data_IF_884757578462
#
_entry.id   IF_884757578462
#
_cell.length_a   1.000
_cell.length_b   1.000
_cell.length_c   1.000
_cell.angle_alpha   90.00
_cell.angle_beta   90.00
_cell.angle_gamma   90.00
#
_symmetry.space_group_name_H-M   'P 1'
#
loop_
_entity.id
_entity.type
_entity.pdbx_description
1 polymer ?
#
# COMPACT_ATOMS: atom_id res chain seq x y z
N UNK A 1 -3.45 -28.96 8.87
CA UNK A 1 -4.48 -29.07 8.24
C UNK A 1 -5.58 -28.11 8.22
N UNK A 2 -6.16 -28.04 7.38
CA UNK A 2 -7.08 -26.67 7.27
C UNK A 2 -8.39 -27.75 7.06
N UNK A 3 -9.06 -26.83 8.01
CA UNK A 3 -10.95 -27.70 8.03
C UNK A 3 -11.71 -27.49 6.84
N UNK A 4 -12.16 -28.49 6.11
CA UNK A 4 -13.23 -28.84 5.40
C UNK A 4 -13.83 -28.07 5.49
N UNK A 5 -14.64 -26.95 6.14
CA UNK A 5 -15.52 -25.80 6.05
C UNK A 5 -14.91 -24.73 5.43
N UNK A 6 -13.52 -24.29 6.09
CA UNK A 6 -12.57 -23.49 5.35
C UNK A 6 -12.34 -23.64 4.22
N UNK A 7 -11.50 -24.72 3.79
CA UNK A 7 -11.55 -25.40 2.32
C UNK A 7 -12.43 -25.02 1.05
N UNK A 8 -13.57 -25.54 1.60
CA UNK A 8 -14.95 -25.22 0.91
C UNK A 8 -15.55 -24.21 0.67
N UNK A 9 -14.80 -22.56 2.00
CA UNK A 9 -15.91 -21.49 1.69
C UNK A 9 -14.44 -20.52 1.01
N UNK A 10 -13.46 -21.05 0.62
CA UNK A 10 -11.86 -19.91 0.17
C UNK A 10 -11.89 -20.57 -1.26
N UNK A 11 -10.75 -20.14 -1.72
CA UNK A 11 -10.35 -20.09 -3.28
C UNK A 11 -9.19 -21.52 -2.83
N UNK A 12 -8.40 -21.88 -3.23
CA UNK A 12 -7.34 -22.91 -3.39
C UNK A 12 -6.41 -22.51 -2.06
N UNK A 13 -6.34 -23.83 -0.90
CA UNK A 13 -6.21 -23.74 0.15
C UNK A 13 -4.56 -23.34 0.39
N UNK A 14 -3.70 -23.64 -0.47
CA UNK A 14 -2.34 -23.12 -0.39
C UNK A 14 -1.61 -22.26 -1.09
N UNK A 15 -2.76 -21.54 -1.51
CA UNK A 15 -2.83 -20.01 -2.27
C UNK A 15 -1.88 -18.91 -1.33
N UNK A 16 -2.18 -18.92 -0.03
CA UNK A 16 -1.27 -17.74 0.71
C UNK A 16 -0.41 -18.27 0.73
N UNK A 17 0.17 -19.84 1.04
CA UNK A 17 1.72 -20.18 0.80
C UNK A 17 2.11 -20.03 -0.29
N UNK A 18 1.69 -20.49 -1.33
CA UNK A 18 2.25 -20.39 -2.65
C UNK A 18 2.42 -18.70 -2.62
N UNK A 19 1.68 -17.72 -2.38
CA UNK A 19 1.90 -16.31 -2.03
C UNK A 19 3.10 -15.58 -1.31
N UNK A 20 3.60 -16.36 -0.84
CA UNK A 20 4.37 -15.97 0.73
C UNK A 20 5.84 -16.63 0.05
N UNK A 21 5.57 -17.50 -0.37
CA UNK A 21 7.08 -18.33 -1.13
C UNK A 21 7.24 -17.58 -2.07
N UNK A 22 6.69 -17.10 -3.22
CA UNK A 22 6.73 -15.91 -4.30
C UNK A 22 7.53 -14.64 -3.46
N UNK A 23 6.89 -14.26 -2.98
CA UNK A 23 7.37 -12.66 -1.70
C UNK A 23 8.28 -13.16 -1.74
N UNK A 24 9.22 -14.01 -1.28
CA UNK A 24 10.08 -14.48 0.09
C UNK A 24 11.13 -15.03 -1.53
N UNK A 25 11.10 -15.25 -2.11
CA UNK A 25 12.07 -15.77 -3.44
C UNK A 25 12.45 -14.37 -4.55
N UNK A 26 11.57 -13.01 -4.45
CA UNK A 26 11.12 -12.21 -5.78
C UNK A 26 11.56 -10.98 -4.41
N UNK A 27 11.75 -11.25 -3.67
CA UNK A 27 11.70 -9.80 -2.43
C UNK A 27 11.03 -8.72 -2.81
N UNK A 28 9.68 -9.08 -3.04
CA UNK A 28 8.93 -8.03 -3.86
C UNK A 28 8.31 -6.70 -3.12
N UNK A 29 8.09 -7.66 -1.73
CA UNK A 29 7.96 -6.35 -0.50
C UNK A 29 8.97 -5.44 0.04
N UNK A 30 10.29 -6.12 0.04
CA UNK A 30 11.18 -5.31 -0.09
C UNK A 30 11.79 -4.57 -1.07
N UNK A 31 11.57 -4.36 -2.03
CA UNK A 31 11.89 -3.40 -3.57
C UNK A 31 10.55 -2.95 -3.78
N UNK A 32 9.07 -3.21 -3.05
CA UNK A 32 8.55 -2.04 -3.24
C UNK A 32 8.29 -0.80 -2.34
N UNK A 33 8.99 -1.37 -1.12
CA UNK A 33 9.28 -0.38 -0.02
C UNK A 33 10.18 0.41 -0.46
N UNK A 34 11.36 0.17 -0.61
CA UNK A 34 12.64 1.40 -1.04
C UNK A 34 12.39 1.92 -1.83
N UNK A 35 11.44 1.29 -3.23
CA UNK A 35 11.01 2.21 -4.50
C UNK A 35 10.23 3.56 -4.25
N UNK A 36 9.49 3.16 -3.51
CA UNK A 36 7.81 4.09 -2.96
C UNK A 36 8.73 4.95 -2.65
N UNK A 37 9.62 5.59 -1.60
CA UNK A 37 10.31 6.35 -1.21
C UNK A 37 11.33 7.37 -2.23
N UNK A 38 11.95 6.66 -3.15
CA UNK A 38 12.61 7.00 -3.98
C UNK A 38 11.99 7.28 -5.58
N UNK A 39 10.28 6.91 -5.96
CA UNK A 39 9.61 7.74 -6.01
C UNK A 39 9.09 9.41 -5.82
N UNK A 40 8.98 9.06 -4.52
CA UNK A 40 8.12 10.11 -3.98
C UNK A 40 8.95 11.18 -3.80
N UNK A 41 10.43 10.86 -3.75
CA UNK A 41 11.96 12.20 -3.86
C UNK A 41 11.66 12.65 -5.55
N UNK A 42 11.40 11.59 -6.48
CA UNK A 42 11.30 12.01 -7.93
C UNK A 42 10.75 13.13 -8.05
N UNK A 43 9.14 13.36 -7.58
CA UNK A 43 8.29 13.94 -7.74
C UNK A 43 8.44 15.63 -7.71
N UNK A 44 7.90 16.41 -8.65
CA UNK A 44 8.11 17.87 -8.65
C UNK A 44 6.96 17.93 -7.57
N UNK A 45 7.01 19.41 -7.28
CA UNK A 45 5.53 19.78 -6.56
C UNK A 45 4.70 19.82 -6.86
N UNK A 46 3.43 19.19 -6.78
CA UNK A 46 2.51 19.11 -7.45
C UNK A 46 2.35 17.48 -7.67
N UNK A 47 3.27 16.91 -7.69
CA UNK A 47 3.35 15.74 -8.87
C UNK A 47 2.80 14.90 -7.71
N UNK A 48 2.15 13.31 -8.98
CA UNK A 48 0.69 12.65 -7.85
C UNK A 48 2.07 11.26 -8.56
N UNK A 49 2.48 10.52 -7.20
CA UNK A 49 2.50 9.09 -7.62
C UNK A 49 1.05 8.12 -7.30
N UNK A 50 0.30 7.26 -8.25
CA UNK A 50 -0.91 6.76 -7.83
C UNK A 50 0.26 4.99 -8.22
N UNK A 51 -0.19 4.13 -7.14
CA UNK A 51 0.05 2.78 -7.03
C UNK A 51 -0.98 1.97 -6.98
N UNK A 52 -1.20 1.21 -7.61
CA UNK A 52 -1.82 -0.23 -7.68
C UNK A 52 -1.53 -1.43 -7.41
N UNK A 53 -2.18 -1.85 -6.16
CA UNK A 53 -1.83 -3.45 -5.32
C UNK A 53 -2.75 -4.21 -5.67
N UNK A 54 -2.68 -5.59 -5.52
CA UNK A 54 -3.54 -6.90 -5.78
C UNK A 54 -3.92 -7.55 -4.45
N UNK A 55 -2.59 -7.30 -3.42
CA UNK A 55 -3.11 -8.37 -2.16
C UNK A 55 -2.80 -7.09 -1.00
N UNK A 56 -3.27 -7.36 0.27
CA UNK A 56 -3.30 -6.82 1.73
C UNK A 56 -1.83 -6.59 1.39
N UNK A 57 -0.82 -7.05 1.87
CA UNK A 57 0.20 -6.85 2.39
C UNK A 57 1.33 -5.57 1.49
N UNK A 58 0.64 -5.31 -0.12
CA UNK A 58 1.39 -4.65 -0.81
C UNK A 58 0.38 -3.45 -0.39
N UNK A 59 -0.19 -3.69 -0.39
CA UNK A 59 -1.24 -2.30 -0.03
C UNK A 59 -0.96 -1.67 1.40
N UNK A 60 -0.84 -2.49 2.56
CA UNK A 60 -0.63 -1.77 4.07
C UNK A 60 0.71 -1.18 3.61
N UNK A 61 1.92 -2.06 2.86
CA UNK A 61 3.13 -1.15 2.58
C UNK A 61 2.91 0.37 2.01
N UNK A 62 2.05 0.35 0.99
CA UNK A 62 1.70 2.05 -0.11
C UNK A 62 1.35 2.84 1.68
N UNK A 63 0.58 2.15 2.02
CA UNK A 63 -0.57 2.69 3.29
C UNK A 63 1.04 3.28 3.92
N UNK A 64 1.57 2.07 4.27
CA UNK A 64 2.29 2.74 5.64
C UNK A 64 3.79 4.09 4.93
N UNK A 65 4.05 3.52 3.86
CA UNK A 65 5.05 4.52 3.23
C UNK A 65 4.21 6.25 2.84
N UNK A 66 3.21 6.13 2.35
CA UNK A 66 2.69 7.58 2.15
C UNK A 66 2.14 8.45 3.51
N UNK A 67 1.55 7.23 4.42
CA UNK A 67 1.63 8.26 5.61
C UNK A 67 2.79 8.52 6.29
N UNK A 68 3.58 8.13 5.97
CA UNK A 68 5.28 8.16 7.00
C UNK A 68 5.77 9.30 6.02
N UNK A 69 5.34 9.62 5.15
CA UNK A 69 5.57 11.17 4.20
C UNK A 69 5.06 11.86 4.31
N UNK A 70 3.77 11.66 4.82
CA UNK A 70 2.67 12.87 4.81
C UNK A 70 2.77 13.41 6.30
N UNK A 71 2.81 12.70 6.98
CA UNK A 71 3.47 12.86 8.66
C UNK A 71 4.47 12.26 9.04
N UNK A 72 5.67 12.43 9.22
CA UNK A 72 7.01 12.09 9.33
C UNK A 72 7.23 11.95 10.74
N UNK A 73 6.25 12.84 11.35
CA UNK A 73 6.65 13.32 12.90
C UNK A 73 7.09 11.85 14.13
N UNK A 74 7.71 11.58 14.59
CA UNK A 74 8.16 10.36 15.39
C UNK A 74 8.10 10.65 17.00
N UNK A 75 7.62 12.20 17.25
CA UNK A 75 7.41 12.81 18.48
C UNK A 75 6.29 11.80 19.50
N UNK A 76 6.48 11.70 20.46
CA UNK A 76 5.23 10.85 21.42
C UNK A 76 4.09 11.95 21.22
N UNK A 77 3.11 11.39 21.59
CA UNK A 77 1.26 12.41 21.07
C UNK A 77 1.15 12.78 22.28
N UNK A 78 1.74 13.26 23.43
CA UNK A 78 1.86 14.24 24.77
C UNK A 78 2.52 15.21 24.56
N UNK A 79 3.40 15.11 23.47
CA UNK A 79 4.10 16.54 23.28
C UNK A 79 3.80 17.46 22.74
N UNK A 80 3.40 18.93 23.47
CA UNK A 80 2.87 19.94 23.11
C UNK A 80 3.21 20.87 21.82
N UNK A 81 4.54 20.23 21.14
CA UNK A 81 4.95 20.59 20.21
C UNK A 81 5.94 19.55 19.88
N UNK A 82 6.33 19.59 17.87
CA UNK A 82 7.09 18.37 17.40
C UNK A 82 8.59 19.28 17.57
N UNK A 83 9.26 18.43 18.25
CA UNK A 83 10.52 18.33 17.76
C UNK A 83 11.80 17.51 17.27
N UNK A 84 11.35 17.02 16.52
CA UNK A 84 11.63 15.43 15.47
C UNK A 84 12.28 16.24 14.27
N UNK A 85 11.83 17.51 13.81
CA UNK A 85 12.74 18.51 12.59
C UNK A 85 12.24 17.82 11.15
N UNK A 86 11.34 16.72 11.43
CA UNK A 86 10.82 16.06 10.37
C UNK A 86 10.18 17.06 9.71
N UNK A 87 9.77 16.74 8.11
CA UNK A 87 8.86 17.63 7.54
C UNK A 87 8.15 16.74 6.55
N UNK A 88 6.72 16.84 6.47
CA UNK A 88 5.70 16.51 5.38
C UNK A 88 6.20 16.77 4.44
N UNK A 89 6.33 15.70 3.34
CA UNK A 89 6.79 16.06 2.22
C UNK A 89 5.29 15.91 0.68
N UNK A 90 4.26 15.63 1.24
CA UNK A 90 2.83 15.80 0.92
C UNK A 90 1.78 15.44 1.49
N UNK A 91 0.73 14.76 0.63
CA UNK A 91 -0.59 14.25 1.39
C UNK A 91 -0.91 13.09 0.84
N UNK A 92 -1.58 12.29 1.51
CA UNK A 92 -2.75 11.25 0.42
C UNK A 92 -3.66 11.93 -0.09
N UNK A 93 -3.85 11.67 -1.44
CA UNK A 93 -4.95 12.31 -1.85
C UNK A 93 -6.60 11.55 -1.16
N UNK A 94 -6.26 9.87 -1.22
CA UNK A 94 -7.42 8.93 -1.03
C UNK A 94 -6.49 8.35 0.81
N UNK A 95 -7.60 8.91 1.72
CA UNK A 95 -7.23 8.00 2.96
C UNK A 95 -7.82 6.80 2.85
N UNK A 96 -9.01 6.29 2.26
CA UNK A 96 -9.49 5.07 1.82
C UNK A 96 -8.92 4.43 0.47
N UNK A 97 -8.69 3.52 -0.08
CA UNK A 97 -8.00 2.82 -0.99
C UNK A 97 -9.31 3.01 -2.50
N UNK A 98 -8.96 3.80 -3.44
CA UNK A 98 -9.68 3.40 -4.59
C UNK A 98 -10.19 2.04 -4.59
N UNK A 99 -11.23 1.51 -5.07
CA UNK A 99 -11.35 -0.33 -4.99
C UNK A 99 -12.31 0.10 -6.27
N UNK A 100 -12.13 -1.22 -7.41
CA UNK A 100 -12.80 -1.03 -8.84
C UNK A 100 -14.73 -1.48 -8.53
N UNK A 101 -15.03 -0.38 -9.30
CA UNK A 101 -16.88 -0.84 -9.07
C UNK A 101 -17.03 -1.87 -9.78
N UNK A 102 -18.61 -2.54 -9.63
CA UNK A 102 -18.39 -3.86 -9.82
C UNK A 102 -18.57 -4.22 -11.43
N UNK A 103 -18.39 -3.51 -12.57
CA UNK A 103 -18.75 -3.27 -13.55
C UNK A 103 -17.71 -3.40 -14.32
N UNK A 104 -16.57 -2.68 -13.57
CA UNK A 104 -14.44 -2.92 -13.83
C UNK A 104 -14.68 -4.42 -13.73
N UNK A 105 -15.05 -4.70 -12.67
CA UNK A 105 -14.98 -6.49 -11.56
C UNK A 105 -15.44 -7.39 -13.02
N UNK A 106 -16.75 -7.17 -13.21
CA UNK A 106 -17.62 -7.90 -14.84
C UNK A 106 -16.86 -8.29 -15.95
N UNK A 107 -16.06 -7.10 -15.95
CA UNK A 107 -15.01 -6.37 -17.51
C UNK A 107 -14.00 -7.53 -17.18
N UNK A 108 -13.34 -7.31 -16.08
CA UNK A 108 -11.99 -8.07 -15.65
C UNK A 108 -11.93 -8.64 -14.43
N UNK A 109 -11.91 -9.72 -14.21
CA UNK A 109 -12.06 -10.49 -12.92
C UNK A 109 -10.81 -10.13 -11.64
N UNK A 110 -9.72 -10.12 -12.91
CA UNK A 110 -8.72 -9.94 -12.22
C UNK A 110 -8.44 -8.24 -11.50
N UNK A 111 -9.23 -7.79 -11.86
CA UNK A 111 -9.60 -6.16 -10.91
C UNK A 111 -9.87 -6.91 -9.39
N UNK A 112 -10.47 -7.60 -9.13
CA UNK A 112 -11.46 -7.69 -7.80
C UNK A 112 -10.76 -7.39 -6.92
N UNK A 113 -9.42 -7.27 -6.67
CA UNK A 113 -8.44 -7.41 -5.48
C UNK A 113 -6.97 -6.13 -5.61
N UNK A 114 -7.80 -5.09 -6.44
CA UNK A 114 -7.09 -3.73 -7.20
C UNK A 114 -7.59 -2.53 -6.02
N UNK A 115 -6.24 -2.35 -5.81
CA UNK A 115 -7.22 -0.91 -4.66
C UNK A 115 -5.58 -0.17 -5.31
N UNK A 116 -6.53 1.62 -5.57
CA UNK A 116 -5.61 2.38 -5.68
C UNK A 116 -5.07 3.22 -4.95
N UNK A 117 -4.04 3.90 -4.41
CA UNK A 117 -3.40 4.84 -3.63
C UNK A 117 -2.65 6.13 -4.25
N UNK A 118 -3.02 7.22 -4.19
CA UNK A 118 -2.46 8.28 -4.92
C UNK A 118 -1.78 9.53 -3.44
N UNK A 119 -0.59 9.52 -4.02
CA UNK A 119 0.23 10.56 -2.93
C UNK A 119 0.45 11.63 -3.99
N UNK A 120 0.44 13.15 -3.36
CA UNK A 120 0.74 14.10 -4.22
C UNK A 120 2.02 14.77 -3.10
N UNK A 121 2.79 15.77 -4.01
CA UNK A 121 3.79 15.62 -3.46
C UNK A 121 3.64 17.49 -3.15
N UNK A 122 3.53 18.13 -2.11
CA UNK A 122 3.39 19.48 -1.96
C UNK A 122 4.93 20.22 -1.67
N UNK A 123 5.96 19.59 -1.24
CA UNK A 123 7.46 20.40 -1.48
C UNK A 123 8.55 20.27 -2.26
#
# INVERSE_FOLDING_TARGET
AIPARIRATGGHPAKKTFQAIRIELNQELDVLKDSLDGMIELLNKGGRLCVITFHSLEDRIVKTIFRRNENPCICPPDFPVCVCGRESRGIMINRKPIVPTREEIEANKRAKSSKLRVFERRR
#
